data_IF_580216474739
#
_entry.id   IF_580216474739
#
_cell.length_a   1.000
_cell.length_b   1.000
_cell.length_c   1.000
_cell.angle_alpha   90.00
_cell.angle_beta   90.00
_cell.angle_gamma   90.00
#
_symmetry.space_group_name_H-M   'P 1'
#
loop_
_entity.id
_entity.type
_entity.pdbx_description
1 polymer ?
#
# COMPACT_ATOMS: atom_id res chain seq x y z
N UNK A 1 -2.49 13.97 -21.00
CA UNK A 1 -2.74 12.24 -21.59
C UNK A 1 -2.80 11.22 -20.45
N UNK A 2 -3.00 11.22 -19.42
CA UNK A 2 -3.08 10.42 -18.22
C UNK A 2 -4.45 9.75 -17.75
N UNK A 3 -5.46 10.53 -18.00
CA UNK A 3 -7.42 9.98 -18.20
C UNK A 3 -7.94 9.26 -19.01
N UNK A 4 -7.25 9.11 -20.21
CA UNK A 4 -7.55 8.15 -21.08
C UNK A 4 -7.59 6.84 -21.34
N UNK A 5 -6.41 6.24 -20.17
CA UNK A 5 -6.25 4.78 -20.04
C UNK A 5 -7.27 3.73 -18.85
N UNK A 6 -7.92 4.82 -18.13
CA UNK A 6 -8.44 4.51 -16.63
C UNK A 6 -9.95 4.03 -17.48
N UNK A 7 -10.50 4.63 -18.88
CA UNK A 7 -11.98 4.58 -19.28
C UNK A 7 -12.02 2.93 -19.95
N UNK A 8 -10.96 2.80 -20.68
CA UNK A 8 -11.00 1.82 -20.93
C UNK A 8 -11.32 0.01 -20.06
N UNK A 9 -10.49 0.05 -19.39
CA UNK A 9 -10.25 -1.00 -18.32
C UNK A 9 -11.69 -1.52 -17.31
N UNK A 10 -12.60 0.08 -17.42
CA UNK A 10 -13.77 -0.20 -16.88
C UNK A 10 -15.04 -0.53 -17.37
N UNK A 11 -15.19 -1.06 -18.54
CA UNK A 11 -15.97 -1.47 -19.72
C UNK A 11 -16.14 -3.13 -20.14
N UNK A 12 -15.06 -3.49 -19.43
CA UNK A 12 -14.53 -5.07 -19.51
C UNK A 12 -15.58 -5.80 -18.31
N UNK A 13 -15.76 -5.15 -17.13
CA UNK A 13 -15.85 -5.62 -15.91
C UNK A 13 -17.59 -6.06 -15.94
N UNK A 14 -18.43 -4.81 -16.66
CA UNK A 14 -19.73 -5.14 -16.23
C UNK A 14 -20.42 -5.96 -17.51
N UNK A 15 -19.74 -6.69 -18.26
CA UNK A 15 -20.66 -7.96 -19.56
C UNK A 15 -20.55 -8.75 -18.99
N UNK A 16 -20.38 -9.33 -18.00
CA UNK A 16 -20.81 -11.05 -17.22
C UNK A 16 -21.74 -11.35 -15.93
N UNK A 17 -22.28 -10.12 -15.65
CA UNK A 17 -22.96 -10.41 -14.30
C UNK A 17 -24.63 -10.34 -14.98
N UNK A 18 -24.77 -10.12 -16.68
CA UNK A 18 -26.64 -10.06 -16.98
C UNK A 18 -26.30 -11.91 -17.07
N UNK A 19 -26.50 -12.71 -16.32
CA UNK A 19 -27.57 -13.71 -16.56
C UNK A 19 -27.59 -14.30 -14.87
N UNK A 20 -28.83 -14.27 -14.58
CA UNK A 20 -29.64 -15.53 -13.35
C UNK A 20 -30.14 -14.29 -12.13
N UNK A 21 -31.37 -13.84 -12.06
CA UNK A 21 -32.13 -13.43 -10.72
C UNK A 21 -33.35 -14.21 -10.54
N UNK A 22 -33.97 -14.93 -9.75
CA UNK A 22 -34.69 -15.59 -9.07
C UNK A 22 -34.61 -15.50 -7.45
N UNK A 23 -34.99 -15.26 -6.37
CA UNK A 23 -34.94 -15.75 -5.18
C UNK A 23 -35.77 -16.05 -4.69
N UNK A 24 -35.27 -16.65 -3.01
CA UNK A 24 -35.97 -17.05 -1.92
C UNK A 24 -35.55 -18.57 -1.82
N UNK A 25 -34.94 -19.29 -0.79
CA UNK A 25 -35.57 -19.48 0.37
C UNK A 25 -34.16 -19.80 1.18
N UNK A 26 -34.45 -19.76 2.60
CA UNK A 26 -33.83 -19.74 3.31
C UNK A 26 -33.66 -21.11 3.91
N UNK A 27 -32.85 -22.18 3.54
CA UNK A 27 -32.95 -23.42 4.74
C UNK A 27 -31.29 -24.30 5.46
N UNK A 28 -31.94 -24.29 6.64
CA UNK A 28 -30.42 -24.18 7.99
C UNK A 28 -30.15 -25.58 8.08
N UNK A 29 -28.97 -25.88 8.31
CA UNK A 29 -27.98 -27.16 8.59
C UNK A 29 -28.16 -28.82 8.32
N UNK A 30 -27.99 -29.50 7.58
CA UNK A 30 -27.43 -30.64 8.41
C UNK A 30 -25.98 -30.89 7.62
N UNK A 31 -24.94 -31.14 8.34
CA UNK A 31 -23.62 -31.24 8.12
C UNK A 31 -23.24 -33.06 9.03
N UNK A 32 -23.62 -34.13 8.31
CA UNK A 32 -23.45 -35.30 8.55
C UNK A 32 -21.85 -35.27 8.83
N UNK A 33 -21.05 -35.85 10.27
CA UNK A 33 -20.13 -36.15 10.02
C UNK A 33 -19.62 -37.52 9.59
N UNK A 34 -18.51 -37.49 8.69
CA UNK A 34 -17.77 -39.23 8.62
C UNK A 34 -16.72 -39.32 9.28
N UNK A 35 -16.64 -40.01 10.04
CA UNK A 35 -15.79 -41.31 10.45
C UNK A 35 -13.90 -40.68 10.60
N UNK A 36 -13.47 -40.23 11.86
CA UNK A 36 -12.26 -40.71 11.82
C UNK A 36 -11.80 -42.69 12.28
N UNK A 37 -11.17 -42.64 11.58
CA UNK A 37 -10.07 -43.41 11.61
C UNK A 37 -8.60 -44.07 12.26
N UNK A 38 -8.42 -44.79 13.12
CA UNK A 38 -7.74 -45.44 14.65
C UNK A 38 -6.59 -45.12 14.40
N UNK A 39 -5.42 -44.24 15.37
CA UNK A 39 -4.40 -43.94 15.32
C UNK A 39 -3.91 -45.58 16.25
N UNK A 40 -3.01 -46.09 15.28
CA UNK A 40 -1.83 -47.26 15.88
C UNK A 40 -0.99 -46.70 16.85
N UNK A 41 -0.69 -47.18 17.77
CA UNK A 41 0.30 -46.83 18.98
C UNK A 41 1.00 -48.44 18.92
N UNK A 42 2.45 -47.45 18.89
CA UNK A 42 3.42 -48.73 19.09
C UNK A 42 4.55 -48.07 20.13
N UNK A 43 4.89 -48.76 20.95
CA UNK A 43 5.89 -48.50 22.41
C UNK A 43 6.95 -48.40 22.09
N UNK A 44 7.44 -47.63 23.13
CA UNK A 44 8.55 -47.11 23.34
C UNK A 44 9.94 -48.20 24.25
N UNK A 45 10.96 -47.88 24.16
CA UNK A 45 11.91 -48.45 24.48
C UNK A 45 12.59 -49.66 24.40
N UNK A 46 14.14 -49.80 23.88
CA UNK A 46 15.63 -49.89 24.72
C UNK A 46 16.41 -49.25 24.24
N UNK A 47 17.17 -48.71 25.30
CA UNK A 47 18.12 -48.24 25.19
C UNK A 47 20.10 -49.17 25.20
N UNK A 48 20.60 -48.65 23.67
CA UNK A 48 22.02 -49.10 24.06
C UNK A 48 23.04 -47.92 23.22
N UNK A 49 23.85 -47.23 23.61
CA UNK A 49 25.14 -47.27 23.47
C UNK A 49 26.22 -47.83 23.36
N UNK A 50 27.41 -47.55 22.40
CA UNK A 50 27.83 -46.86 21.19
C UNK A 50 28.77 -48.12 20.50
N UNK A 51 29.00 -47.53 19.04
CA UNK A 51 29.67 -47.48 18.42
C UNK A 51 30.26 -46.91 16.90
N UNK A 52 31.70 -46.44 17.27
CA UNK A 52 32.34 -46.24 16.19
C UNK A 52 31.49 -45.02 15.17
N UNK A 53 32.31 -44.07 15.25
CA UNK A 53 32.63 -42.78 14.43
C UNK A 53 33.74 -43.55 13.61
N UNK A 54 33.33 -42.78 12.32
CA UNK A 54 34.85 -42.68 11.22
C UNK A 54 34.47 -40.87 10.76
N UNK A 55 35.29 -40.23 11.10
CA UNK A 55 36.41 -39.40 10.58
C UNK A 55 34.81 -38.09 9.63
N UNK A 56 35.29 -37.16 10.24
CA UNK A 56 35.10 -35.63 9.32
C UNK A 56 35.46 -36.14 7.96
N UNK A 57 34.98 -35.71 7.11
CA UNK A 57 35.14 -34.93 6.20
C UNK A 57 34.35 -33.76 6.14
N UNK A 58 34.98 -32.38 5.90
CA UNK A 58 34.85 -31.15 5.53
C UNK A 58 34.34 -31.37 4.14
N UNK A 59 33.25 -31.39 3.28
CA UNK A 59 32.50 -30.92 2.50
C UNK A 59 32.23 -29.60 2.46
N UNK A 60 32.77 -28.65 2.01
CA UNK A 60 32.02 -27.36 2.08
C UNK A 60 30.67 -27.30 1.43
N UNK A 61 29.89 -25.90 1.62
CA UNK A 61 28.68 -26.13 1.46
C UNK A 61 28.57 -26.69 -0.29
N UNK A 62 27.65 -27.50 -0.51
CA UNK A 62 27.54 -27.75 -1.58
C UNK A 62 26.20 -27.50 -1.74
N UNK A 63 26.08 -26.52 -3.13
CA UNK A 63 24.62 -25.91 -3.03
C UNK A 63 24.15 -27.03 -3.49
N UNK A 64 23.62 -27.95 -2.75
CA UNK A 64 22.14 -28.99 -2.82
C UNK A 64 21.64 -27.91 -4.21
N UNK A 65 21.56 -28.25 -4.80
CA UNK A 65 20.43 -27.57 -6.22
C UNK A 65 19.00 -28.81 -5.54
N UNK A 66 18.63 -28.58 -4.49
CA UNK A 66 17.34 -29.24 -4.67
C UNK A 66 16.61 -28.77 -5.65
N UNK A 67 16.28 -29.66 -6.83
CA UNK A 67 16.18 -29.66 -7.73
C UNK A 67 14.27 -29.32 -7.45
N UNK A 68 13.76 -28.34 -7.30
CA UNK A 68 12.42 -27.97 -6.99
C UNK A 68 11.12 -28.62 -8.13
N UNK A 69 11.21 -29.44 -7.77
CA UNK A 69 10.06 -29.35 -9.41
C UNK A 69 8.94 -28.75 -9.94
N UNK A 70 8.77 -27.47 -8.17
CA UNK A 70 7.88 -26.55 -8.35
C UNK A 70 7.97 -25.60 -8.44
N UNK A 71 9.77 -25.54 -9.62
CA UNK A 71 10.75 -23.66 -10.00
C UNK A 71 10.08 -23.21 -11.04
N UNK A 72 10.06 -22.02 -10.89
CA UNK A 72 9.90 -21.10 -12.35
C UNK A 72 9.97 -22.02 -13.92
N UNK A 73 11.66 -22.59 -13.62
CA UNK A 73 11.99 -23.25 -15.19
C UNK A 73 11.14 -24.55 -15.26
N UNK A 74 10.80 -25.45 -14.09
CA UNK A 74 10.02 -26.27 -14.36
C UNK A 74 8.30 -26.25 -15.16
N UNK A 75 8.11 -24.96 -14.22
CA UNK A 75 6.75 -24.90 -14.60
C UNK A 75 6.86 -23.84 -16.37
N UNK A 76 7.86 -23.25 -16.61
CA UNK A 76 7.92 -22.85 -17.73
C UNK A 76 8.77 -23.84 -19.14
N UNK A 77 9.05 -24.68 -18.67
CA UNK A 77 9.15 -25.97 -19.92
C UNK A 77 8.17 -26.65 -19.76
N UNK A 78 7.23 -27.19 -18.55
CA UNK A 78 5.84 -28.33 -18.60
C UNK A 78 5.26 -27.63 -18.65
N UNK A 79 4.63 -26.31 -18.82
CA UNK A 79 3.36 -25.33 -18.75
C UNK A 79 3.09 -25.33 -19.97
N UNK A 80 1.55 -25.52 -19.53
CA UNK A 80 0.38 -25.33 -21.14
C UNK A 80 0.06 -23.62 -21.27
N UNK A 81 -0.26 -23.40 -22.45
CA UNK A 81 -0.28 -21.82 -23.00
C UNK A 81 -1.00 -20.82 -21.65
N UNK A 82 -2.32 -21.82 -21.00
CA UNK A 82 -3.00 -20.57 -20.25
C UNK A 82 -2.16 -20.36 -18.66
N UNK A 83 -1.15 -21.61 -17.99
CA UNK A 83 -0.24 -21.49 -17.54
C UNK A 83 1.07 -20.25 -17.26
N UNK A 84 1.11 -20.36 -18.54
CA UNK A 84 2.34 -19.18 -19.08
C UNK A 84 1.45 -17.80 -19.02
N UNK A 85 0.60 -17.72 -19.96
CA UNK A 85 -0.31 -16.40 -19.53
C UNK A 85 -0.79 -16.60 -18.44
N UNK A 86 -1.53 -17.22 -17.45
CA UNK A 86 -1.38 -16.60 -15.78
C UNK A 86 -0.52 -15.69 -15.34
N UNK A 87 1.16 -16.32 -15.67
CA UNK A 87 2.30 -15.80 -14.67
C UNK A 87 2.75 -14.57 -15.57
N UNK A 88 2.59 -14.41 -16.85
CA UNK A 88 2.56 -13.01 -17.20
C UNK A 88 1.79 -12.08 -16.98
N UNK A 89 0.40 -12.39 -16.56
CA UNK A 89 0.05 -11.25 -15.95
C UNK A 89 -0.31 -11.18 -14.64
N UNK A 90 0.66 -12.10 -13.99
CA UNK A 90 0.95 -12.12 -12.33
C UNK A 90 2.04 -10.94 -12.90
N UNK A 91 2.82 -11.12 -13.34
CA UNK A 91 4.75 -10.42 -13.47
C UNK A 91 4.18 -8.52 -13.70
N UNK A 92 2.91 -8.60 -14.97
CA UNK A 92 2.93 -7.29 -15.28
C UNK A 92 2.39 -7.00 -13.99
N UNK A 93 1.05 -7.33 -13.38
CA UNK A 93 0.45 -6.66 -11.90
C UNK A 93 1.18 -6.32 -10.81
N UNK A 94 2.40 -7.61 -10.36
CA UNK A 94 3.22 -7.34 -9.83
C UNK A 94 4.29 -6.09 -10.07
N UNK A 95 4.95 -6.11 -11.25
CA UNK A 95 5.85 -5.10 -11.93
C UNK A 95 5.19 -3.60 -12.38
N UNK A 96 3.59 -3.19 -12.36
CA UNK A 96 2.80 -2.42 -12.25
C UNK A 96 2.82 -1.51 -10.84
N UNK A 97 2.47 -2.57 -10.01
CA UNK A 97 2.82 -2.39 -7.81
C UNK A 97 4.13 -1.73 -8.17
N UNK A 98 4.76 -2.39 -8.37
CA UNK A 98 6.45 -1.97 -7.71
C UNK A 98 7.09 -0.85 -8.51
N UNK A 99 6.24 -0.53 -9.53
CA UNK A 99 6.57 0.44 -10.60
C UNK A 99 6.02 2.00 -9.37
N UNK A 100 4.52 2.01 -9.53
CA UNK A 100 3.56 2.68 -8.49
C UNK A 100 4.64 3.16 -7.62
N UNK A 101 4.78 2.16 -6.39
CA UNK A 101 5.65 2.14 -5.36
C UNK A 101 6.58 3.08 -5.31
N UNK A 102 7.66 3.27 -6.35
CA UNK A 102 9.10 3.55 -6.74
C UNK A 102 8.48 5.09 -6.56
N UNK A 103 8.03 5.40 -7.82
CA UNK A 103 7.37 6.52 -8.15
C UNK A 103 6.55 7.56 -6.95
N UNK A 104 5.82 6.63 -6.42
CA UNK A 104 5.17 7.36 -5.59
C UNK A 104 5.89 7.30 -3.51
N UNK A 105 6.97 6.88 -3.95
CA UNK A 105 7.70 6.80 -2.82
C UNK A 105 8.61 8.01 -2.77
N UNK A 106 9.07 8.18 -4.06
CA UNK A 106 10.08 9.63 -4.32
C UNK A 106 9.35 10.63 -3.95
N UNK A 107 7.57 10.96 -4.53
CA UNK A 107 6.84 12.07 -4.13
C UNK A 107 6.89 12.28 -2.58
N UNK A 108 6.59 11.10 -1.80
CA UNK A 108 6.01 11.08 -1.09
C UNK A 108 7.35 11.46 0.22
N UNK A 109 8.92 11.01 -0.23
CA UNK A 109 10.04 11.27 0.65
C UNK A 109 9.88 13.12 0.40
N UNK A 110 9.90 13.10 -0.96
CA UNK A 110 10.31 14.89 -1.21
C UNK A 110 8.89 15.93 -0.23
N UNK A 111 8.28 15.57 -0.01
CA UNK A 111 7.06 16.17 0.64
C UNK A 111 7.11 16.07 2.06
N UNK A 112 7.96 14.66 2.47
CA UNK A 112 8.06 14.48 3.93
C UNK A 112 9.31 15.38 4.22
N UNK A 113 9.98 15.22 3.57
CA UNK A 113 11.28 16.62 3.76
C UNK A 113 10.80 17.82 4.09
N UNK A 114 10.00 18.40 3.04
CA UNK A 114 9.37 19.77 3.37
C UNK A 114 8.53 19.56 4.59
N UNK A 115 7.71 18.26 4.93
CA UNK A 115 6.89 18.96 5.95
C UNK A 115 7.48 19.22 7.31
N UNK A 116 9.25 17.91 7.54
CA UNK A 116 10.11 18.08 8.13
C UNK A 116 10.84 19.31 8.21
N UNK A 117 11.15 20.44 7.11
CA UNK A 117 12.16 21.60 7.58
C UNK A 117 10.90 22.33 7.96
N UNK A 118 9.62 22.40 7.07
CA UNK A 118 8.38 23.19 7.71
C UNK A 118 8.22 23.40 9.30
N UNK A 119 8.26 22.34 9.74
CA UNK A 119 8.25 21.70 11.44
C UNK A 119 9.50 22.70 11.84
N UNK A 120 10.88 22.06 11.30
CA UNK A 120 11.96 22.60 12.45
C UNK A 120 11.87 24.21 12.21
N UNK A 121 11.80 25.00 11.14
CA UNK A 121 12.35 26.38 10.77
C UNK A 121 11.22 27.25 10.82
N UNK A 122 9.38 26.77 10.57
CA UNK A 122 8.55 27.85 11.09
C UNK A 122 8.08 28.43 12.63
N UNK A 123 8.47 27.16 13.11
CA UNK A 123 8.27 27.17 14.36
C UNK A 123 9.11 28.30 15.21
N UNK A 124 10.62 28.40 14.37
CA UNK A 124 11.84 28.75 15.13
C UNK A 124 11.75 30.53 14.44
N UNK A 125 10.76 30.94 13.35
CA UNK A 125 10.77 32.17 13.20
C UNK A 125 10.32 33.86 13.82
N UNK A 126 10.89 34.73 13.91
CA UNK A 126 10.43 35.85 14.29
C UNK A 126 9.10 35.48 14.19
N UNK A 127 8.81 35.48 13.02
CA UNK A 127 6.54 36.24 13.01
C UNK A 127 6.39 34.68 12.39
N UNK A 128 4.79 35.03 11.68
CA UNK A 128 4.66 33.93 10.78
C UNK A 128 4.95 34.43 9.31
N UNK A 129 5.28 35.69 9.02
CA UNK A 129 5.54 35.47 8.18
C UNK A 129 7.25 35.52 7.49
N UNK A 130 7.82 35.71 8.34
CA UNK A 130 9.18 35.25 8.21
C UNK A 130 9.15 33.53 8.22
N UNK A 131 8.28 33.23 9.30
CA UNK A 131 8.04 31.20 8.95
C UNK A 131 7.83 31.16 7.74
N UNK A 132 6.69 31.79 7.31
CA UNK A 132 5.68 31.49 5.81
C UNK A 132 7.47 31.73 4.28
N UNK A 133 8.52 32.68 4.86
CA UNK A 133 9.22 32.89 3.41
C UNK A 133 9.96 31.88 3.62
N UNK A 134 10.55 31.19 4.99
CA UNK A 134 11.43 30.45 5.25
C UNK A 134 11.17 29.06 4.58
N UNK A 135 9.75 29.11 3.99
CA UNK A 135 9.09 27.40 3.37
C UNK A 135 9.57 27.56 1.96
N UNK A 136 9.58 26.67 1.60
CA UNK A 136 9.92 26.23 -0.11
C UNK A 136 9.03 26.95 -0.57
N UNK A 137 9.51 27.57 -2.04
CA UNK A 137 7.88 27.94 -2.79
C UNK A 137 7.26 27.16 -3.71
N UNK A 138 6.06 27.28 -3.27
CA UNK A 138 5.07 26.40 -4.11
C UNK A 138 5.46 25.28 -3.53
N UNK A 139 5.35 25.26 -1.83
CA UNK A 139 5.65 24.19 -1.04
C UNK A 139 3.77 23.95 -0.69
N UNK A 140 2.84 23.39 -0.50
CA UNK A 140 1.68 22.82 0.46
C UNK A 140 1.65 24.23 1.50
N UNK A 141 2.74 23.61 2.33
CA UNK A 141 2.90 23.98 3.54
C UNK A 141 2.94 25.77 3.78
N UNK A 142 3.86 26.49 2.69
CA UNK A 142 4.05 27.61 2.30
C UNK A 142 2.31 27.92 1.99
N UNK A 143 1.71 27.66 0.89
CA UNK A 143 0.36 27.62 0.80
C UNK A 143 -0.07 27.74 1.73
N UNK A 144 -0.28 27.16 2.34
CA UNK A 144 -1.45 27.24 4.04
C UNK A 144 -0.65 28.53 5.00
N UNK A 145 0.59 28.45 4.96
CA UNK A 145 0.55 29.37 5.59
C UNK A 145 0.33 30.98 4.99
N UNK A 146 0.26 31.22 4.02
CA UNK A 146 0.20 32.25 2.74
C UNK A 146 -1.35 32.58 3.08
N UNK A 147 -1.98 31.54 2.92
CA UNK A 147 -3.43 32.03 3.11
C UNK A 147 -3.94 32.42 4.09
N UNK A 148 -3.47 32.05 5.49
CA UNK A 148 -3.42 32.35 6.82
C UNK A 148 -3.32 34.00 6.91
N UNK A 149 -2.00 34.24 5.98
CA UNK A 149 -1.23 35.85 6.23
C UNK A 149 -2.74 36.48 5.48
N UNK A 150 -2.53 36.01 4.18
CA UNK A 150 -3.74 36.73 3.86
C UNK A 150 -5.20 36.96 4.05
N UNK A 151 -5.68 36.12 5.04
CA UNK A 151 -6.44 35.98 5.67
C UNK A 151 -6.70 36.96 6.78
N UNK A 152 -5.53 37.55 7.22
CA UNK A 152 -5.39 38.19 8.46
C UNK A 152 -5.34 39.62 7.87
N UNK A 153 -4.52 39.86 6.41
CA UNK A 153 -4.81 41.12 6.02
C UNK A 153 -5.78 41.64 4.90
N UNK A 154 -6.94 40.86 4.33
CA UNK A 154 -7.76 40.47 4.27
C UNK A 154 -9.33 41.18 4.41
N UNK A 155 -9.42 41.27 5.94
CA UNK A 155 -10.78 41.24 6.91
C UNK A 155 -11.36 42.78 6.85
N UNK A 156 -11.12 43.09 5.65
CA UNK A 156 -12.10 43.77 5.00
C UNK A 156 -13.01 43.90 4.08
N UNK A 157 -14.81 44.14 4.19
CA UNK A 157 -15.49 44.34 3.50
C UNK A 157 -17.06 43.95 4.41
N UNK A 158 -17.69 45.00 3.74
CA UNK A 158 -19.38 44.71 4.44
C UNK A 158 -20.13 43.43 5.07
N UNK A 159 -19.50 42.74 4.87
CA UNK A 159 -19.87 41.13 4.83
C UNK A 159 -19.06 40.45 5.86
N UNK A 160 -17.63 40.70 6.22
CA UNK A 160 -16.75 40.24 6.98
C UNK A 160 -17.32 40.71 8.44
N UNK A 161 -18.05 41.68 8.77
CA UNK A 161 -17.70 42.55 10.41
C UNK A 161 -18.65 42.03 11.17
N UNK A 162 -19.23 40.62 10.37
CA UNK A 162 -20.33 40.11 11.03
C UNK A 162 -19.69 38.34 12.22
N UNK A 163 -18.30 38.52 11.37
CA UNK A 163 -17.24 37.20 11.56
C UNK A 163 -15.99 37.75 12.31
N UNK A 164 -16.21 36.96 13.16
CA UNK A 164 -14.88 37.44 13.83
C UNK A 164 -13.24 37.04 13.12
N UNK A 165 -12.71 37.64 13.12
CA UNK A 165 -11.44 37.74 12.77
C UNK A 165 -10.67 35.90 13.37
N UNK A 166 -10.54 35.48 14.46
CA UNK A 166 -10.30 34.10 14.70
C UNK A 166 -11.13 33.28 13.44
N UNK A 167 -12.35 33.45 13.81
CA UNK A 167 -13.07 32.50 13.04
C UNK A 167 -13.20 32.44 11.55
N UNK A 168 -12.93 33.89 10.81
CA UNK A 168 -12.58 33.70 9.39
C UNK A 168 -11.01 32.94 8.79
N UNK A 169 -10.02 33.81 9.92
CA UNK A 169 -8.78 33.16 9.52
C UNK A 169 -8.95 31.26 9.91
N UNK A 170 -9.42 31.16 10.97
CA UNK A 170 -9.25 29.54 11.40
C UNK A 170 -10.26 28.63 9.77
N UNK A 171 -11.35 29.12 9.45
CA UNK A 171 -11.90 28.61 8.15
C UNK A 171 -11.36 28.84 6.68
N UNK A 172 -10.48 29.63 6.95
CA UNK A 172 -9.34 29.97 5.86
C UNK A 172 -8.48 29.39 5.23
N UNK A 173 -7.88 28.92 6.72
CA UNK A 173 -6.46 27.72 7.04
C UNK A 173 -7.38 26.39 7.05
N UNK A 174 -8.10 25.57 7.01
CA UNK A 174 -9.26 24.81 7.01
C UNK A 174 -9.38 24.52 5.95
N UNK A 175 -10.19 25.48 4.66
CA UNK A 175 -10.09 25.54 3.41
C UNK A 175 -9.02 25.44 2.84
N UNK A 176 -7.61 25.97 2.89
CA UNK A 176 -6.24 25.72 2.82
C UNK A 176 -6.10 24.42 2.46
N UNK A 177 -6.05 23.83 4.00
CA UNK A 177 -5.62 22.48 4.33
C UNK A 177 -6.44 21.35 3.29
N UNK A 178 -7.59 21.73 3.24
CA UNK A 178 -8.90 21.15 2.55
C UNK A 178 -8.14 20.38 0.88
N UNK A 179 -7.95 22.16 0.26
CA UNK A 179 -7.24 22.26 -1.63
C UNK A 179 -5.98 21.75 -1.30
N UNK A 180 -5.35 21.32 -0.14
CA UNK A 180 -3.95 20.84 -0.18
C UNK A 180 -4.27 19.09 -0.22
N UNK A 181 -5.31 18.34 0.54
CA UNK A 181 -5.49 17.07 0.76
C UNK A 181 -6.13 16.73 -0.65
N UNK A 182 -7.47 17.47 -1.36
CA UNK A 182 -8.12 17.30 -2.35
C UNK A 182 -7.17 16.75 -3.75
#
# INVERSE_FOLDING_TARGET
>A
MKTRFSAFLAAAVLALTAAVAAPAFAEEASATAASAAPATSAPAADAAAPAAAPAAAEAGPAKEVIENPYGLDALWKTGDFVAKGTLIIMVIMSMGSWYILITKIVDQIKLSGQATDARAKFWKSASVQAGAASLKEGSPFRFIADSGIKATEHHEGALLEQIDLNTWVSMSIQRAVDKVQS
#
